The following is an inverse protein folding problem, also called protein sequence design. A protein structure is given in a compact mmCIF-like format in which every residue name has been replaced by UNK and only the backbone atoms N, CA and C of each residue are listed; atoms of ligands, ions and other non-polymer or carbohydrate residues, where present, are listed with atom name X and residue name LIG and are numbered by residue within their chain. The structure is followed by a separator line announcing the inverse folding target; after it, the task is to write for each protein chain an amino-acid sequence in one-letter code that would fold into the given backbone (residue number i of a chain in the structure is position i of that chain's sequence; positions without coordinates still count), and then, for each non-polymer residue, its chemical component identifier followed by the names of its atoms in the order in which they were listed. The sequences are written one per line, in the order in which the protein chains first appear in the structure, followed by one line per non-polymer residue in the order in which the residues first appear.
data_IF_480475949702
#
_entry.id   IF_480475949702
#
_cell.length_a   1.000
_cell.length_b   1.000
_cell.length_c   1.000
_cell.angle_alpha   90.00
_cell.angle_beta   90.00
_cell.angle_gamma   90.00
#
_symmetry.space_group_name_H-M   'P 1'
#
loop_
_entity.id
_entity.type
_entity.pdbx_description
1 polymer ?
#
# COMPACT_ATOMS: atom_id res chain seq x y z
N UNK A 1 -7.30 13.23 0.01
CA UNK A 1 -5.62 12.30 0.28
C UNK A 1 -5.08 12.88 0.83
N UNK A 2 -4.56 14.00 0.71
CA UNK A 2 -3.11 14.41 2.10
C UNK A 2 -3.72 14.39 3.18
N UNK A 3 -5.34 14.76 3.80
CA UNK A 3 -5.86 14.01 5.56
C UNK A 3 -5.56 12.88 5.66
N UNK A 4 -5.63 11.62 4.86
CA UNK A 4 -5.19 10.17 5.27
C UNK A 4 -4.06 10.35 5.39
N UNK A 5 -3.12 10.99 4.46
CA UNK A 5 -1.23 10.95 5.16
C UNK A 5 -1.37 11.62 6.48
N UNK A 6 -1.56 12.57 6.28
CA UNK A 6 -1.40 13.08 7.69
C UNK A 6 -1.74 12.10 8.62
N UNK A 7 -3.25 12.05 9.10
CA UNK A 7 -4.08 11.31 9.99
C UNK A 7 -2.75 9.90 9.85
N UNK A 8 -2.08 9.16 9.22
CA UNK A 8 -1.73 7.80 9.32
C UNK A 8 -0.50 8.61 9.73
N UNK A 9 0.64 9.53 9.43
CA UNK A 9 1.37 9.86 9.70
C UNK A 9 1.27 10.55 11.52
N UNK A 10 0.98 11.26 11.70
CA UNK A 10 0.63 11.45 13.41
C UNK A 10 0.12 10.00 13.94
N UNK A 11 -0.91 8.87 13.61
CA UNK A 11 -0.77 7.67 14.43
C UNK A 11 0.26 6.68 14.36
N UNK A 12 1.19 7.12 13.28
CA UNK A 12 2.39 6.07 14.05
C UNK A 12 3.40 7.23 14.44
N UNK A 13 3.32 8.56 14.39
CA UNK A 13 4.08 9.31 15.34
C UNK A 13 3.89 9.45 16.88
N UNK A 14 2.76 9.13 17.12
CA UNK A 14 2.14 9.38 18.60
C UNK A 14 2.46 7.47 19.36
N UNK A 15 2.35 6.39 18.37
CA UNK A 15 2.63 5.18 18.79
C UNK A 15 4.13 5.22 19.16
N UNK A 16 4.93 5.54 17.82
CA UNK A 16 6.65 6.33 18.55
C UNK A 16 6.49 6.62 19.71
N UNK A 17 6.04 7.77 19.95
CA UNK A 17 6.00 8.73 21.74
C UNK A 17 5.59 8.00 22.24
N UNK A 18 4.93 6.99 22.33
CA UNK A 18 4.34 6.19 23.29
C UNK A 18 5.48 5.51 24.04
N UNK A 19 6.46 4.67 23.79
CA UNK A 19 7.92 4.22 23.61
C UNK A 19 8.77 5.25 24.46
N UNK A 20 8.72 6.18 23.89
CA UNK A 20 10.20 7.40 24.43
C UNK A 20 9.75 8.27 25.86
N UNK A 21 8.47 7.22 25.96
CA UNK A 21 8.10 7.92 27.32
C UNK A 21 8.95 7.85 28.93
N UNK A 22 9.97 8.58 29.37
CA UNK A 22 10.83 8.59 30.63
C UNK A 22 10.67 7.82 31.59
N UNK A 23 9.43 7.58 32.24
CA UNK A 23 8.62 6.89 33.44
C UNK A 23 8.45 6.01 33.20
N UNK A 24 8.06 5.30 32.21
CA UNK A 24 7.68 3.59 32.08
C UNK A 24 8.99 3.26 30.85
N UNK A 25 9.50 2.01 31.11
CA UNK A 25 10.86 1.45 30.39
C UNK A 25 10.26 1.30 29.03
N UNK A 26 10.64 0.81 27.80
CA UNK A 26 10.31 0.52 26.80
C UNK A 26 9.31 -0.59 26.54
N UNK A 27 8.07 -0.27 26.24
CA UNK A 27 6.65 -1.17 26.43
C UNK A 27 6.74 -2.31 25.89
N UNK A 28 6.84 -1.99 24.17
CA UNK A 28 6.78 -2.65 23.02
C UNK A 28 8.15 -2.67 22.00
N UNK A 29 8.30 -3.62 21.36
CA UNK A 29 9.60 -3.25 20.55
C UNK A 29 8.39 -3.17 19.05
N UNK A 30 8.35 -1.72 18.58
CA UNK A 30 7.78 -1.42 17.37
C UNK A 30 7.90 -1.21 16.05
N UNK A 31 7.49 -1.99 15.46
CA UNK A 31 7.81 -2.36 14.14
C UNK A 31 6.46 -1.87 12.64
N UNK A 32 7.05 -0.69 12.27
CA UNK A 32 5.75 -0.12 11.10
C UNK A 32 5.95 -0.38 10.24
N UNK A 33 5.06 -1.56 9.66
CA UNK A 33 5.30 -1.75 7.98
C UNK A 33 4.45 -1.26 7.13
N UNK A 34 5.44 0.10 6.59
CA UNK A 34 4.93 0.71 4.85
C UNK A 34 4.52 0.09 4.12
N UNK A 35 2.83 -0.37 3.98
CA UNK A 35 2.83 -0.91 2.35
C UNK A 35 2.53 -0.26 1.17
N UNK A 36 3.34 -0.75 0.30
CA UNK A 36 2.25 -0.01 -0.87
C UNK A 36 0.66 -0.25 -1.19
N UNK A 37 0.88 -0.20 -2.58
CA UNK A 37 -0.18 -0.45 -3.01
C UNK A 37 -1.04 -2.02 -3.05
N UNK A 38 -1.32 -2.43 -1.97
CA UNK A 38 -1.56 -3.78 -1.94
C UNK A 38 -2.92 -4.28 -2.96
N UNK A 39 -2.65 -5.39 -3.66
CA UNK A 39 -3.46 -6.02 -5.02
C UNK A 39 -3.23 -7.56 -4.57
N UNK A 40 -4.28 -8.63 -4.96
CA UNK A 40 -4.11 -10.18 -4.82
C UNK A 40 -5.47 -10.15 -5.28
N UNK A 41 -5.61 -11.83 -5.30
CA UNK A 41 -6.92 -12.24 -5.65
C UNK A 41 -7.36 -12.06 -3.41
N UNK A 42 -8.73 -11.51 -3.67
CA UNK A 42 -9.78 -11.58 -2.40
C UNK A 42 -10.61 -11.90 -3.17
N UNK A 43 -11.00 -12.80 -3.42
CA UNK A 43 -12.26 -12.94 -4.22
C UNK A 43 -12.69 -14.38 -3.62
N UNK A 44 -11.78 -15.03 -3.19
CA UNK A 44 -12.39 -16.37 -2.23
C UNK A 44 -12.88 -16.05 -0.73
N UNK A 45 -12.38 -14.64 -0.42
CA UNK A 45 -13.18 -14.55 0.62
C UNK A 45 -13.85 -13.31 1.13
N UNK A 46 -14.00 -12.50 0.21
CA UNK A 46 -14.97 -11.17 0.08
C UNK A 46 -16.09 -11.14 -1.05
N UNK A 47 -17.16 -11.19 -1.23
CA UNK A 47 -18.14 -11.13 -2.30
C UNK A 47 -18.11 -9.89 -3.32
N UNK A 48 -16.92 -9.22 -2.50
CA UNK A 48 -16.93 -7.66 -3.30
C UNK A 48 -15.64 -7.11 -3.61
N UNK A 49 -14.92 -6.43 -5.22
CA UNK A 49 -14.12 -5.74 -5.29
C UNK A 49 -13.66 -4.72 -4.40
N UNK A 50 -12.08 -4.97 -3.59
CA UNK A 50 -11.52 -4.27 -2.40
C UNK A 50 -11.61 -2.82 -2.71
N UNK A 51 -11.29 -1.77 -1.85
CA UNK A 51 -10.95 -0.34 -2.70
C UNK A 51 -9.68 -0.26 -3.25
N UNK A 52 -8.55 -1.40 -2.63
CA UNK A 52 -7.23 -1.38 -3.35
C UNK A 52 -7.25 -1.93 -5.01
N UNK A 53 -8.04 -2.70 -5.25
CA UNK A 53 -8.25 -2.97 -6.28
C UNK A 53 -8.84 -2.31 -7.25
N UNK A 54 -10.07 -1.33 -7.02
CA UNK A 54 -10.41 -0.38 -7.65
C UNK A 54 -9.64 0.22 -7.88
N UNK A 55 -8.75 0.88 -7.06
CA UNK A 55 -7.64 2.04 -7.32
C UNK A 55 -6.22 1.74 -8.30
N UNK A 56 -6.21 0.56 -8.09
CA UNK A 56 -5.48 -0.81 -9.45
C UNK A 56 -6.00 -0.42 -11.04
N UNK A 57 -7.16 -0.50 -10.92
CA UNK A 57 -7.75 -0.66 -12.13
C UNK A 57 -8.58 0.50 -12.39
N UNK A 58 -8.31 1.63 -11.76
CA UNK A 58 -9.11 3.00 -11.78
C UNK A 58 -8.55 3.47 -13.24
N UNK A 59 -7.49 3.12 -14.14
CA UNK A 59 -7.51 3.68 -15.70
C UNK A 59 -7.96 2.71 -16.10
N UNK A 60 -9.09 1.67 -16.01
CA UNK A 60 -10.12 1.18 -16.93
C UNK A 60 -10.95 1.24 -16.43
N UNK A 61 -11.42 1.52 -15.07
CA UNK A 61 -13.18 1.37 -14.47
C UNK A 61 -13.45 2.65 -14.88
N UNK A 62 -12.98 3.97 -15.35
CA UNK A 62 -12.97 5.50 -15.12
C UNK A 62 -13.52 6.05 -13.53
N UNK A 63 -13.47 5.31 -12.76
CA UNK A 63 -13.69 5.91 -11.70
C UNK A 63 -13.00 6.89 -10.73
N UNK A 64 -13.60 8.33 -11.29
CA UNK A 64 -12.34 9.37 -10.68
C UNK A 64 -11.98 9.32 -9.64
N UNK A 65 -12.50 9.22 -8.03
CA UNK A 65 -11.96 9.46 -7.10
C UNK A 65 -11.21 8.33 -6.81
N UNK A 66 -11.00 7.05 -7.07
CA UNK A 66 -9.63 5.97 -7.58
C UNK A 66 -8.70 6.56 -8.13
N UNK A 67 -8.85 7.03 -9.39
CA UNK A 67 -7.95 7.24 -10.73
C UNK A 67 -6.97 8.73 -10.11
N UNK A 68 -7.63 9.63 -9.51
CA UNK A 68 -7.32 10.75 -8.70
C UNK A 68 -6.00 9.80 -7.59
N UNK A 69 -6.76 9.13 -6.73
CA UNK A 69 -5.98 8.58 -5.84
C UNK A 69 -4.51 8.39 -6.24
N UNK A 70 -4.60 7.11 -7.49
CA UNK A 70 -3.65 6.37 -7.74
C UNK A 70 -2.63 7.82 -8.74
N UNK A 71 -3.15 9.04 -9.53
CA UNK A 71 -2.54 9.94 -9.87
C UNK A 71 -1.36 10.79 -8.75
N UNK A 72 -2.14 10.96 -7.83
CA UNK A 72 -1.61 11.24 -6.44
C UNK A 72 -0.43 10.41 -5.44
N UNK A 73 -0.49 9.11 -5.54
CA UNK A 73 0.49 8.45 -5.10
C UNK A 73 1.34 8.15 -5.52
N UNK A 74 1.10 8.35 -7.22
CA UNK A 74 2.34 8.34 -8.34
C UNK A 74 3.14 9.86 -7.90
N UNK A 75 2.36 11.03 -8.20
CA UNK A 75 3.01 12.08 -8.16
C UNK A 75 3.99 12.37 -6.52
N UNK A 76 3.36 12.12 -5.68
CA UNK A 76 3.93 12.00 -4.20
C UNK A 76 5.08 11.19 -4.04
N UNK A 77 5.07 9.74 -4.90
CA UNK A 77 6.23 9.32 -4.54
C UNK A 77 7.18 8.99 -5.68
N UNK A 78 6.63 9.61 -6.95
CA UNK A 78 7.59 9.15 -8.27
C UNK A 78 7.03 8.23 -8.56
N UNK A 79 6.37 7.14 -7.84
CA UNK A 79 6.43 5.61 -8.65
C UNK A 79 4.63 5.96 -7.81
N UNK A 80 4.47 4.11 -8.40
CA UNK A 80 3.15 3.64 -7.53
C UNK A 80 3.66 2.21 -6.96
N UNK A 81 4.26 1.88 -5.74
CA UNK A 81 4.93 0.97 -5.05
C UNK A 81 3.65 -0.58 -5.30
N UNK A 82 3.51 -1.67 -5.27
CA UNK A 82 2.53 -2.60 -5.51
C UNK A 82 3.05 -3.59 -4.61
N UNK A 83 1.97 -4.26 -3.84
CA UNK A 83 2.76 -5.50 -2.93
C UNK A 83 1.48 -6.43 -3.17
N UNK A 84 1.39 -7.76 -3.33
CA UNK A 84 0.62 -8.77 -3.25
C UNK A 84 0.26 -8.93 -1.52
N UNK A 85 -1.37 -9.26 -1.76
CA UNK A 85 -1.70 -9.63 -0.28
C UNK A 85 -1.07 -10.99 0.74
N UNK A 86 -0.81 -11.37 0.17
CA UNK A 86 -0.32 -12.70 0.53
C UNK A 86 1.15 -12.43 1.36
N UNK A 87 2.14 -11.60 0.19
CA UNK A 87 3.05 -10.81 0.65
C UNK A 87 3.61 -10.39 1.65
N UNK A 88 2.06 -9.31 1.95
CA UNK A 88 1.80 -8.27 3.33
C UNK A 88 1.57 -9.31 4.33
N UNK A 89 1.06 -10.32 4.10
CA UNK A 89 0.50 -11.18 5.74
C UNK A 89 1.79 -11.93 5.83
N UNK A 90 2.92 -12.27 4.93
CA UNK A 90 3.71 -13.15 5.22
C UNK A 90 4.94 -12.24 5.93
N UNK A 91 4.92 -10.49 5.19
CA UNK A 91 5.61 -9.90 6.33
C UNK A 91 5.46 -9.62 7.61
N UNK A 92 3.76 -9.43 7.78
CA UNK A 92 3.02 -9.13 8.95
C UNK A 92 3.84 -10.46 10.05
N UNK A 93 3.67 -11.57 9.91
CA UNK A 93 3.78 -12.89 10.37
C UNK A 93 5.66 -13.23 10.47
N UNK A 94 5.90 -12.57 9.54
CA UNK A 94 7.99 -12.64 9.98
C UNK A 94 8.25 -11.35 10.92
N UNK A 95 7.72 -10.20 10.82
CA UNK A 95 8.01 -9.68 11.70
C UNK A 95 7.32 -9.58 13.32
N UNK A 96 6.45 -10.38 13.52
CA UNK A 96 5.67 -11.20 14.63
C UNK A 96 6.26 -12.21 15.28
N UNK A 97 7.68 -13.06 14.45
CA UNK A 97 7.45 -14.06 14.81
C UNK A 97 9.18 -14.06 15.16
N UNK A 98 9.67 -13.18 14.45
CA UNK A 98 11.42 -12.85 14.15
C UNK A 98 11.24 -11.84 15.00
N UNK A 99 11.00 -11.28 16.38
CA UNK A 99 10.98 -10.18 16.87
C UNK A 99 12.42 -9.61 17.40
N UNK A 100 13.12 -10.95 17.89
CA UNK A 100 15.13 -10.85 17.75
C UNK A 100 15.32 -10.25 16.73
N UNK A 101 15.55 -10.68 15.49
CA UNK A 101 15.75 -10.22 14.39
C UNK A 101 15.90 -8.96 13.49
N UNK A 102 14.73 -8.68 13.65
CA UNK A 102 14.07 -7.95 12.81
C UNK A 102 13.76 -6.82 14.28
N UNK A 103 14.86 -5.40 13.77
CA UNK A 103 15.03 -4.33 14.76
C UNK A 103 13.98 -3.23 14.65
N UNK A 104 13.30 -2.80 15.79
CA UNK A 104 12.12 -2.13 16.00
C UNK A 104 12.98 -0.64 14.50
N UNK A 105 11.68 -0.06 14.10
CA UNK A 105 11.92 0.61 13.47
C UNK A 105 10.86 0.50 11.97
N UNK A 106 10.95 1.39 10.88
CA UNK A 106 10.21 1.23 9.82
C UNK A 106 10.49 0.71 8.34
N UNK A 107 9.92 -0.40 7.49
CA UNK A 107 9.97 -1.20 6.77
C UNK A 107 9.40 -0.71 5.60
N UNK A 108 9.49 -0.46 4.88
CA UNK A 108 8.98 -0.86 3.16
C UNK A 108 8.48 -2.23 2.63
N UNK A 109 7.12 -2.49 2.81
CA UNK A 109 6.99 -3.69 2.07
C UNK A 109 6.35 -3.26 0.55
N UNK A 110 6.86 -3.76 -0.23
CA UNK A 110 6.88 -3.14 -1.77
C UNK A 110 7.13 -4.77 -2.58
N UNK A 111 6.59 -4.65 -3.46
CA UNK A 111 7.23 -6.14 -4.50
C UNK A 111 7.92 -5.33 -5.65
N UNK A 112 7.15 -4.32 -6.24
CA UNK A 112 7.92 -3.24 -7.50
C UNK A 112 6.79 -1.89 -7.29
N UNK A 113 7.97 -0.96 -7.80
CA UNK A 113 7.80 0.07 -7.98
C UNK A 113 7.40 0.41 -9.70
N UNK A 114 6.44 0.06 -9.51
CA UNK A 114 6.10 0.96 -11.14
C UNK A 114 5.55 2.20 -11.24
N UNK A 115 5.05 2.70 -12.54
CA UNK A 115 4.09 3.36 -12.49
C UNK A 115 2.97 3.41 -13.13
N UNK A 116 2.20 4.36 -13.34
CA UNK A 116 0.73 3.66 -14.14
C UNK A 116 0.47 3.24 -15.58
N UNK A 117 1.36 4.09 -16.18
CA UNK A 117 1.42 4.11 -17.78
C UNK A 117 1.94 2.36 -18.02
N UNK A 118 3.16 1.54 -16.83
CA UNK A 118 3.59 0.44 -17.35
C UNK A 118 2.33 -0.59 -16.86
N UNK A 119 1.68 0.12 -15.48
CA UNK A 119 0.38 -0.96 -15.01
C UNK A 119 -0.39 -1.12 -16.21
N UNK A 120 -0.77 0.08 -16.49
CA UNK A 120 -1.96 0.02 -18.26
C UNK A 120 -1.14 -0.81 -18.93
N UNK A 121 -0.02 -0.62 -19.50
CA UNK A 121 0.41 -1.50 -20.72
C UNK A 121 0.44 -2.48 -20.45
N UNK A 122 1.18 -3.18 -19.27
CA UNK A 122 0.80 -4.77 -18.56
C UNK A 122 -0.54 -5.37 -18.31
N UNK A 123 -1.39 -4.63 -17.90
CA UNK A 123 -3.14 -5.05 -18.40
C UNK A 123 -3.83 -5.21 -19.69
N UNK A 124 -3.20 -4.25 -20.34
CA UNK A 124 -3.73 -3.94 -21.88
C UNK A 124 -2.98 -5.13 -22.51
N UNK A 125 -1.70 -5.63 -22.08
CA UNK A 125 -0.75 -6.57 -23.18
C UNK A 125 -1.84 -8.48 -22.60
N UNK A 126 -2.11 -8.31 -21.29
CA UNK A 126 -2.23 -9.74 -20.99
C UNK A 126 -4.06 -9.49 -21.23
N UNK A 127 -4.84 -8.86 -21.14
CA UNK A 127 -6.34 -8.70 -21.27
C UNK A 127 -6.22 -7.72 -22.42
N UNK A 128 -6.86 -8.17 -23.74
CA UNK A 128 -6.90 -7.20 -24.83
C UNK A 128 -8.17 -6.43 -24.96
N UNK A 129 -9.34 -6.70 -24.19
CA UNK A 129 -10.78 -6.20 -23.98
C UNK A 129 -10.61 -5.44 -22.88
N UNK A 130 -9.49 -5.19 -22.38
CA UNK A 130 -9.73 -4.06 -21.50
C UNK A 130 -9.72 -2.72 -21.96
N UNK A 131 -10.51 -1.79 -22.12
CA UNK A 131 -10.76 -0.43 -22.93
C UNK A 131 -10.34 0.66 -21.59
N UNK A 132 -9.41 1.84 -22.45
CA UNK A 132 -8.73 2.40 -21.40
C UNK A 132 -9.97 3.78 -21.22
N UNK A 133 -10.20 3.61 -19.98
CA UNK A 133 -11.52 4.90 -19.66
C UNK A 133 -10.71 6.10 -19.10
N UNK A 134 -9.25 6.48 -18.36
CA UNK A 134 -8.66 7.18 -17.98
C UNK A 134 -7.42 7.73 -18.32
N UNK A 135 -6.67 8.76 -18.83
CA UNK A 135 -6.05 8.86 -19.33
C UNK A 135 -4.64 8.75 -17.96
N UNK A 136 -3.30 8.02 -18.69
CA UNK A 136 -2.55 8.00 -17.90
C UNK A 136 -1.80 9.52 -17.98
N UNK A 137 -0.95 9.80 -16.80
CA UNK A 137 -0.07 11.63 -16.97
C UNK A 137 1.21 10.99 -17.35
#
# INVERSE_FOLDING_TARGET
MQEYLSSKCIAEKELVKYNDRPSKGRAFDIIVLLLGLVAGDTLGLLPYINKSQHFMLSPFTGIEPYHNALRFTQAVLGAVPVVHVDDVSEAHVFCMERQHDVAAGRYLCATAHTNMQDMVEHYAGKHPELKLMCRTM
#
